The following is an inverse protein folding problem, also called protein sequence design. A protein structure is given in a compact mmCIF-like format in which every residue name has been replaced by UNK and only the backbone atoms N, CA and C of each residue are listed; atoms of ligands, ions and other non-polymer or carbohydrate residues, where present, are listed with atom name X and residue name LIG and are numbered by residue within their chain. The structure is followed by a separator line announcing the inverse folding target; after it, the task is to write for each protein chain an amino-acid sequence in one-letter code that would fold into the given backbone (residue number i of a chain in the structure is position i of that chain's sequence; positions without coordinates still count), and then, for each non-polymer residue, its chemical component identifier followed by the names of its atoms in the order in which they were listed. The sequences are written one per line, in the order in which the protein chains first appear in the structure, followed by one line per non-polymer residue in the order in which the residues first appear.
data_IF_806062839893
#
_entry.id   IF_806062839893
#
_cell.length_a   1.000
_cell.length_b   1.000
_cell.length_c   1.000
_cell.angle_alpha   90.00
_cell.angle_beta   90.00
_cell.angle_gamma   90.00
#
_symmetry.space_group_name_H-M   'P 1'
#
loop_
_entity.id
_entity.type
_entity.pdbx_description
1 polymer ?
#
# COMPACT_ATOMS: atom_id res chain seq x y z
N UNK A 1 -10.38 9.83 -57.99
CA UNK A 1 -10.09 10.91 -56.83
C UNK A 1 -8.62 10.91 -56.82
N UNK A 2 -8.10 12.08 -56.83
CA UNK A 2 -6.88 12.57 -56.70
C UNK A 2 -5.83 12.24 -55.27
N UNK A 3 -4.87 11.00 -55.16
CA UNK A 3 -4.45 10.75 -54.07
C UNK A 3 -4.19 11.81 -53.29
N UNK A 4 -3.74 12.46 -53.44
CA UNK A 4 -3.66 14.14 -53.20
C UNK A 4 -4.56 14.38 -52.29
N UNK A 5 -6.39 14.24 -52.69
CA UNK A 5 -7.08 14.54 -51.85
C UNK A 5 -7.43 13.78 -50.75
N UNK A 6 -7.58 12.59 -50.99
CA UNK A 6 -7.56 11.42 -49.78
C UNK A 6 -6.90 11.37 -48.60
N UNK A 7 -5.13 12.06 -48.85
CA UNK A 7 -4.53 12.43 -48.32
C UNK A 7 -4.43 13.62 -47.10
N UNK A 8 -5.18 14.44 -47.61
CA UNK A 8 -5.36 15.89 -47.34
C UNK A 8 -6.67 15.22 -46.36
N UNK A 9 -7.59 14.72 -46.76
CA UNK A 9 -8.82 14.37 -46.05
C UNK A 9 -8.36 13.62 -44.66
N UNK A 10 -7.15 12.26 -44.79
CA UNK A 10 -6.69 11.72 -43.45
C UNK A 10 -6.32 12.32 -42.93
N UNK A 11 -5.41 13.73 -43.00
CA UNK A 11 -4.85 13.89 -41.94
C UNK A 11 -5.79 15.03 -41.50
N UNK A 12 -6.41 16.35 -42.34
CA UNK A 12 -7.44 16.80 -41.60
C UNK A 12 -8.31 16.80 -40.83
N UNK A 13 -8.85 15.49 -41.08
CA UNK A 13 -9.79 14.42 -39.93
C UNK A 13 -9.22 13.74 -38.68
N UNK A 14 -7.79 13.40 -38.62
CA UNK A 14 -6.64 12.62 -37.92
C UNK A 14 -6.74 13.62 -36.88
N UNK A 15 -6.38 15.08 -37.33
CA UNK A 15 -6.28 16.29 -36.80
C UNK A 15 -7.15 16.46 -35.81
N UNK A 16 -8.18 16.50 -36.80
CA UNK A 16 -9.55 16.73 -35.83
C UNK A 16 -10.18 15.61 -34.50
N UNK A 17 -9.66 14.80 -34.89
CA UNK A 17 -10.05 13.41 -34.04
C UNK A 17 -8.81 13.62 -32.99
N UNK A 18 -7.78 14.15 -32.81
CA UNK A 18 -6.87 14.36 -32.20
C UNK A 18 -7.08 15.11 -31.05
N UNK A 19 -7.73 16.82 -31.53
CA UNK A 19 -7.90 17.63 -30.46
C UNK A 19 -9.06 17.65 -30.24
N UNK A 20 -10.36 16.85 -30.63
CA UNK A 20 -11.68 15.96 -30.51
C UNK A 20 -11.58 15.25 -28.92
N UNK A 21 -10.43 14.25 -29.05
CA UNK A 21 -10.10 13.42 -27.94
C UNK A 21 -9.26 14.38 -27.03
N UNK A 22 -8.37 15.19 -27.14
CA UNK A 22 -7.72 15.76 -26.09
C UNK A 22 -8.66 16.54 -25.10
N UNK A 23 -10.10 17.20 -26.04
CA UNK A 23 -10.99 18.05 -25.11
C UNK A 23 -11.85 16.76 -24.48
N UNK A 24 -12.06 15.94 -25.08
CA UNK A 24 -12.69 14.63 -23.91
C UNK A 24 -12.21 14.43 -22.69
N UNK A 25 -10.92 13.76 -23.23
CA UNK A 25 -9.85 13.99 -21.83
C UNK A 25 -10.10 14.44 -20.65
N UNK A 26 -9.66 15.82 -20.95
CA UNK A 26 -9.80 16.98 -20.45
C UNK A 26 -11.27 17.53 -19.47
N UNK A 27 -12.15 17.28 -20.26
CA UNK A 27 -13.90 17.01 -19.71
C UNK A 27 -13.96 16.24 -18.72
N UNK A 28 -13.30 14.38 -18.74
CA UNK A 28 -13.58 13.48 -18.19
C UNK A 28 -12.89 13.66 -16.56
N UNK A 29 -11.05 13.88 -17.29
CA UNK A 29 -10.36 14.87 -15.91
C UNK A 29 -10.77 16.15 -14.35
N UNK A 30 -11.53 16.74 -15.16
CA UNK A 30 -12.56 18.11 -14.50
C UNK A 30 -13.60 17.54 -13.87
N UNK A 31 -14.40 16.28 -14.35
CA UNK A 31 -15.44 15.75 -14.06
C UNK A 31 -15.39 14.46 -12.73
N UNK A 32 -13.70 14.08 -12.98
CA UNK A 32 -13.10 13.18 -12.22
C UNK A 32 -12.61 13.97 -10.89
N UNK A 33 -12.28 14.63 -10.85
CA UNK A 33 -11.99 15.77 -9.57
C UNK A 33 -12.56 16.56 -8.52
N UNK A 34 -13.96 16.33 -8.58
CA UNK A 34 -15.40 16.49 -7.85
C UNK A 34 -15.19 15.42 -7.04
N UNK A 35 -14.68 14.37 -7.05
CA UNK A 35 -14.93 12.98 -6.11
C UNK A 35 -13.44 12.24 -5.95
N UNK A 36 -12.85 13.19 -5.17
CA UNK A 36 -11.92 12.68 -4.13
C UNK A 36 -12.97 12.29 -2.89
N UNK A 37 -12.48 10.63 -2.69
CA UNK A 37 -13.30 10.19 -1.81
C UNK A 37 -12.55 11.11 -0.80
N UNK A 38 -13.52 11.33 0.06
CA UNK A 38 -12.73 12.27 1.34
C UNK A 38 -11.75 11.11 1.96
N UNK A 39 -9.99 12.21 1.87
CA UNK A 39 -9.34 11.57 2.62
C UNK A 39 -9.86 11.40 4.11
N UNK A 40 -10.59 9.96 4.28
CA UNK A 40 -10.62 9.60 5.26
C UNK A 40 -9.22 9.86 6.07
N UNK A 41 -9.15 11.20 6.78
CA UNK A 41 -8.11 11.85 8.22
C UNK A 41 -8.61 10.12 9.12
N UNK A 42 -7.08 9.57 8.83
CA UNK A 42 -7.05 8.80 9.75
C UNK A 42 -7.04 9.14 11.03
N UNK A 43 -8.21 8.95 11.76
CA UNK A 43 -8.04 9.64 13.18
C UNK A 43 -6.75 9.41 13.71
N UNK A 44 -5.80 10.42 14.16
CA UNK A 44 -4.77 9.58 14.29
C UNK A 44 -4.27 8.90 16.05
N UNK A 45 -3.73 7.87 15.08
CA UNK A 45 -3.95 6.44 15.97
C UNK A 45 -3.29 6.96 17.07
N UNK A 46 -4.37 6.36 18.26
CA UNK A 46 -4.04 6.97 19.81
C UNK A 46 -2.55 6.26 19.94
N UNK A 47 -1.57 7.42 19.75
CA UNK A 47 -0.57 6.64 20.22
C UNK A 47 -0.26 6.22 21.69
N UNK A 48 -1.03 5.13 21.70
CA UNK A 48 -0.63 4.79 23.65
C UNK A 48 0.55 3.78 23.33
N UNK A 49 1.46 4.21 23.78
CA UNK A 49 2.70 3.18 24.60
C UNK A 49 1.82 1.96 24.64
N UNK A 50 2.27 1.06 23.75
CA UNK A 50 2.13 -0.28 23.90
C UNK A 50 3.22 -1.21 24.65
N UNK A 51 3.20 -1.59 25.75
CA UNK A 51 3.99 -1.95 26.57
C UNK A 51 3.56 -3.51 25.85
N UNK A 52 4.53 -4.59 25.72
CA UNK A 52 5.07 -5.68 25.07
C UNK A 52 6.05 -6.73 26.10
N UNK A 53 4.83 -7.77 27.08
CA UNK A 53 6.14 -8.50 27.58
C UNK A 53 6.93 -9.48 27.29
N UNK A 54 7.91 -9.61 26.93
CA UNK A 54 8.92 -10.00 26.41
C UNK A 54 9.73 -11.36 27.55
N UNK A 55 9.92 -12.33 27.42
CA UNK A 55 11.11 -13.33 28.19
C UNK A 55 12.22 -12.90 28.48
N UNK A 56 12.43 -13.10 29.91
CA UNK A 56 13.74 -12.15 30.48
C UNK A 56 15.04 -12.55 29.65
N UNK A 57 15.40 -11.34 29.14
CA UNK A 57 16.88 -11.60 28.46
C UNK A 57 16.73 -11.72 26.89
N UNK A 58 15.11 -11.42 26.54
CA UNK A 58 14.42 -11.78 24.95
C UNK A 58 14.65 -10.47 24.41
N UNK A 59 15.65 -10.13 23.57
CA UNK A 59 15.59 -9.32 22.55
C UNK A 59 14.94 -8.97 21.24
N UNK A 60 14.51 -8.03 20.86
CA UNK A 60 13.56 -7.76 19.66
C UNK A 60 14.48 -7.32 18.60
N UNK A 61 14.73 -8.12 17.57
CA UNK A 61 15.91 -7.56 16.72
C UNK A 61 15.20 -7.23 15.48
N UNK A 62 13.37 -7.32 15.09
CA UNK A 62 13.29 -6.79 14.13
C UNK A 62 11.80 -6.46 14.57
N UNK A 63 11.00 -5.97 14.16
CA UNK A 63 9.60 -5.17 14.43
C UNK A 63 8.82 -4.71 12.69
N UNK A 64 7.65 -5.73 12.11
CA UNK A 64 7.39 -5.45 10.94
C UNK A 64 5.89 -4.94 11.49
N UNK A 65 5.58 -3.63 10.80
CA UNK A 65 3.44 -3.41 11.10
C UNK A 65 2.97 -4.12 9.75
N UNK A 66 1.61 -4.22 10.00
CA UNK A 66 0.77 -5.02 9.02
C UNK A 66 -0.74 -4.42 9.39
N UNK A 67 -1.98 -4.47 8.26
CA UNK A 67 -2.80 -4.37 8.90
C UNK A 67 -3.47 -4.98 9.74
N UNK A 68 -3.67 -4.27 11.15
CA UNK A 68 -4.72 -5.37 12.12
C UNK A 68 -3.50 -5.74 13.04
N UNK A 69 -2.43 -5.31 12.96
CA UNK A 69 -1.17 -5.83 13.95
C UNK A 69 0.26 -6.04 13.84
N UNK A 70 1.01 -6.12 14.72
CA UNK A 70 2.52 -5.74 14.38
C UNK A 70 3.51 -7.48 14.86
N UNK A 71 3.91 -7.71 13.77
CA UNK A 71 4.92 -9.04 13.68
C UNK A 71 6.36 -8.75 14.59
N UNK A 72 6.75 -8.91 15.91
CA UNK A 72 7.94 -9.27 16.33
C UNK A 72 9.07 -10.03 16.31
N UNK A 73 10.05 -10.28 15.76
CA UNK A 73 11.17 -11.21 15.87
C UNK A 73 12.13 -10.92 17.21
N UNK A 74 11.70 -12.26 17.85
CA UNK A 74 12.48 -12.15 18.88
C UNK A 74 13.83 -13.37 18.75
N UNK A 75 14.66 -12.93 20.01
CA UNK A 75 15.66 -13.48 19.89
C UNK A 75 15.81 -14.11 21.46
N UNK A 76 16.13 -15.39 21.36
CA UNK A 76 15.98 -16.07 22.88
C UNK A 76 17.85 -15.76 23.38
N UNK A 77 18.06 -15.55 24.79
CA UNK A 77 19.91 -16.13 24.77
C UNK A 77 20.40 -17.11 24.64
N UNK A 78 19.14 -18.40 24.47
CA UNK A 78 19.99 -19.53 24.15
C UNK A 78 20.22 -19.20 22.33
N UNK A 79 19.52 -18.26 21.76
CA UNK A 79 19.49 -18.47 20.71
C UNK A 79 18.70 -18.69 19.73
N UNK A 80 17.77 -19.04 19.63
CA UNK A 80 16.38 -19.74 19.53
C UNK A 80 15.57 -18.39 19.08
N UNK A 81 14.88 -18.33 17.87
CA UNK A 81 14.16 -17.12 17.23
C UNK A 81 12.35 -17.83 17.20
N UNK A 82 11.97 -16.62 17.54
CA UNK A 82 10.63 -16.69 16.87
C UNK A 82 10.12 -15.31 16.93
N UNK A 83 8.55 -15.24 15.90
CA UNK A 83 7.87 -14.42 15.41
C UNK A 83 6.65 -14.51 16.40
N UNK A 84 6.65 -13.19 17.34
CA UNK A 84 5.51 -12.80 18.09
C UNK A 84 4.66 -12.13 17.30
N UNK A 85 3.29 -12.54 17.06
CA UNK A 85 2.30 -11.84 16.72
C UNK A 85 1.14 -11.28 17.67
N UNK A 86 1.34 -9.98 17.48
CA UNK A 86 0.06 -9.36 18.21
C UNK A 86 -0.60 -8.66 17.39
N UNK A 87 -2.35 -8.07 18.27
CA UNK A 87 -2.86 -7.42 16.87
C UNK A 87 -2.70 -6.15 17.39
N UNK A 88 -3.69 -5.11 17.09
CA UNK A 88 -3.55 -3.93 17.04
C UNK A 88 -4.19 -2.95 18.70
N UNK A 89 -4.46 -3.91 19.59
CA UNK A 89 -4.12 -3.54 21.10
C UNK A 89 -3.09 -4.11 21.59
N UNK A 90 -1.84 -4.72 21.25
CA UNK A 90 -0.60 -4.91 21.52
C UNK A 90 -0.72 -6.75 22.41
N UNK A 91 -1.99 -7.27 21.77
CA UNK A 91 -2.06 -8.08 22.55
C UNK A 91 -1.45 -9.61 22.06
N UNK A 92 -0.70 -10.62 22.44
CA UNK A 92 -0.37 -11.81 21.49
C UNK A 92 -1.24 -12.87 21.47
N UNK A 93 -1.52 -12.75 19.65
CA UNK A 93 -2.11 -13.72 18.94
C UNK A 93 -1.51 -14.68 18.33
N UNK A 94 -0.42 -15.32 18.37
CA UNK A 94 0.10 -16.11 17.80
C UNK A 94 1.72 -16.16 18.22
N UNK A 95 2.07 -17.04 17.82
CA UNK A 95 3.78 -17.24 17.93
C UNK A 95 3.97 -18.65 17.25
N UNK A 96 5.27 -18.24 16.58
CA UNK A 96 6.12 -19.02 15.20
C UNK A 96 7.26 -19.53 15.96
N UNK A 97 7.66 -20.68 16.01
CA UNK A 97 8.94 -20.86 16.11
C UNK A 97 9.63 -21.42 15.14
N UNK A 98 10.86 -20.65 15.32
CA UNK A 98 11.91 -21.28 14.21
C UNK A 98 12.72 -22.62 14.45
N UNK A 99 12.34 -23.60 13.59
CA UNK A 99 12.97 -24.95 13.94
C UNK A 99 14.21 -25.36 12.53
N UNK A 100 15.30 -25.47 13.22
CA UNK A 100 16.43 -25.32 12.40
C UNK A 100 15.88 -27.40 12.18
N UNK A 101 16.27 -27.25 10.52
CA UNK A 101 16.03 -28.70 9.90
C UNK A 101 17.10 -29.26 10.06
N UNK A 102 18.00 -30.58 10.06
CA UNK A 102 19.05 -30.79 10.49
C UNK A 102 19.64 -31.33 9.31
#
# INVERSE_FOLDING_TARGET
MDLKFIKGFVIIGGMALIIGSTLLIIKMTNKARSSAPPTQSAAPLPTADVAVSLPHQAEVTQIASHAGGIDLLVRLPDGERYVQRLNAAGQPVGRLRFVSQP
#
